data_IF_321507695026
#
_entry.id   IF_321507695026
#
_cell.length_a   1.000
_cell.length_b   1.000
_cell.length_c   1.000
_cell.angle_alpha   90.00
_cell.angle_beta   90.00
_cell.angle_gamma   90.00
#
_symmetry.space_group_name_H-M   'P 1'
#
loop_
_entity.id
_entity.type
_entity.pdbx_description
1 polymer ?
#
# COMPACT_ATOMS: atom_id res chain seq x y z
N UNK A 1 -67.73 38.28 14.29
CA UNK A 1 -66.49 37.14 13.37
C UNK A 1 -65.74 36.75 13.88
N UNK A 2 -66.14 35.67 14.83
CA UNK A 2 -64.88 35.06 15.27
C UNK A 2 -64.38 33.36 14.75
N UNK A 3 -62.79 33.49 14.74
CA UNK A 3 -62.23 32.47 13.69
C UNK A 3 -61.49 31.62 15.51
N UNK A 4 -61.90 30.19 15.26
CA UNK A 4 -61.79 29.22 16.62
C UNK A 4 -60.50 28.59 15.92
N UNK A 5 -60.01 28.34 16.66
CA UNK A 5 -58.04 27.86 16.63
C UNK A 5 -58.53 26.43 17.10
N UNK A 6 -58.15 25.12 15.69
CA UNK A 6 -58.04 24.04 16.21
C UNK A 6 -56.54 23.86 16.53
N UNK A 7 -56.62 23.07 17.82
CA UNK A 7 -55.37 22.31 18.80
C UNK A 7 -55.19 21.17 17.31
N UNK A 8 -54.25 21.24 16.82
CA UNK A 8 -53.95 19.51 16.17
C UNK A 8 -53.00 18.53 17.48
N UNK A 9 -53.66 17.37 17.50
CA UNK A 9 -52.74 16.44 18.95
C UNK A 9 -51.69 15.84 17.92
N UNK A 10 -50.61 15.99 18.48
CA UNK A 10 -49.45 14.71 17.94
C UNK A 10 -49.54 13.43 18.24
N UNK A 11 -49.32 12.57 17.63
CA UNK A 11 -48.96 10.93 17.70
C UNK A 11 -48.05 10.62 17.90
N UNK A 12 -47.17 11.16 19.12
CA UNK A 12 -45.65 10.80 19.40
C UNK A 12 -46.08 10.08 20.84
N UNK A 13 -46.82 8.51 20.88
CA UNK A 13 -46.66 7.92 21.60
C UNK A 13 -47.66 6.38 21.44
N UNK A 14 -47.38 5.87 20.83
CA UNK A 14 -47.33 4.37 20.16
C UNK A 14 -46.02 3.71 19.82
N UNK A 15 -44.83 4.37 19.44
CA UNK A 15 -43.86 3.39 19.04
C UNK A 15 -42.40 2.87 20.31
N UNK A 16 -43.08 3.64 21.79
CA UNK A 16 -42.48 2.65 22.58
C UNK A 16 -42.54 1.33 22.92
N UNK A 17 -43.51 0.47 23.07
CA UNK A 17 -43.82 -0.89 23.45
C UNK A 17 -43.26 -1.67 22.46
N UNK A 18 -42.84 -1.44 21.44
CA UNK A 18 -42.47 -3.26 20.41
C UNK A 18 -40.77 -2.53 20.46
N UNK A 19 -40.22 -2.01 21.05
CA UNK A 19 -38.66 -1.94 21.02
C UNK A 19 -38.14 -2.97 22.86
N UNK A 20 -39.15 -3.37 23.51
CA UNK A 20 -38.15 -4.05 24.57
C UNK A 20 -38.59 -5.27 24.30
N UNK A 21 -38.90 -6.35 23.80
CA UNK A 21 -39.32 -7.58 22.91
C UNK A 21 -38.62 -7.82 22.06
N UNK A 22 -38.10 -7.42 20.81
CA UNK A 22 -37.49 -7.09 20.13
C UNK A 22 -35.92 -7.25 20.30
N UNK A 23 -35.14 -6.84 21.52
CA UNK A 23 -34.21 -6.96 22.35
C UNK A 23 -33.77 -8.40 23.20
N UNK A 24 -35.40 -8.88 23.27
CA UNK A 24 -35.02 -10.00 24.41
C UNK A 24 -34.94 -11.20 23.28
N UNK A 25 -35.33 -10.73 22.31
CA UNK A 25 -35.64 -11.88 21.22
C UNK A 25 -34.13 -12.42 20.38
N UNK A 26 -33.22 -11.35 20.35
CA UNK A 26 -31.82 -11.01 19.89
C UNK A 26 -30.79 -11.74 20.80
N UNK A 27 -30.90 -11.80 22.16
CA UNK A 27 -30.21 -11.95 23.33
C UNK A 27 -30.13 -13.97 24.03
N UNK A 28 -30.95 -14.15 22.78
CA UNK A 28 -31.62 -15.88 23.37
C UNK A 28 -31.30 -16.12 22.21
N UNK A 29 -30.08 -16.85 21.78
CA UNK A 29 -29.81 -17.41 20.04
C UNK A 29 -28.54 -17.64 19.80
N UNK A 30 -27.37 -16.97 20.70
CA UNK A 30 -26.26 -17.78 20.83
C UNK A 30 -26.04 -18.66 22.06
N UNK A 31 -26.26 -20.22 21.79
CA UNK A 31 -26.29 -21.36 22.68
C UNK A 31 -24.56 -21.54 22.25
N UNK A 32 -24.37 -21.80 23.84
CA UNK A 32 -22.76 -22.11 24.11
C UNK A 32 -21.85 -22.94 23.17
N UNK A 33 -22.88 -23.33 22.71
CA UNK A 33 -22.25 -24.84 21.33
C UNK A 33 -22.13 -24.29 20.05
N UNK A 34 -22.81 -23.21 19.95
CA UNK A 34 -22.59 -22.71 18.68
C UNK A 34 -21.46 -21.39 19.00
N UNK A 35 -21.04 -21.43 20.21
CA UNK A 35 -19.70 -20.36 20.61
C UNK A 35 -18.72 -21.02 20.26
N UNK A 36 -19.22 -22.57 20.56
CA UNK A 36 -17.82 -23.52 20.27
C UNK A 36 -17.25 -23.83 19.28
N UNK A 37 -18.71 -24.10 18.41
CA UNK A 37 -18.26 -24.27 17.03
C UNK A 37 -17.60 -23.30 16.04
N UNK A 38 -17.91 -22.13 17.00
CA UNK A 38 -17.08 -20.98 15.88
C UNK A 38 -15.66 -21.29 16.66
N UNK A 39 -15.43 -21.02 17.88
CA UNK A 39 -14.02 -21.59 18.01
C UNK A 39 -13.31 -22.07 17.85
N UNK A 40 -13.64 -23.46 17.18
CA UNK A 40 -12.83 -25.17 16.79
C UNK A 40 -12.62 -24.25 15.13
N UNK A 41 -13.74 -23.63 14.88
CA UNK A 41 -13.42 -23.04 13.66
C UNK A 41 -12.13 -22.26 12.87
N UNK A 42 -12.33 -20.74 14.00
CA UNK A 42 -11.12 -20.15 13.81
C UNK A 42 -9.83 -20.60 14.25
N UNK A 43 -10.00 -21.79 15.28
CA UNK A 43 -8.80 -22.38 15.89
C UNK A 43 -8.05 -23.51 14.36
N UNK A 44 -8.71 -24.06 13.78
CA UNK A 44 -8.66 -25.16 12.86
C UNK A 44 -8.13 -23.76 11.55
N UNK A 45 -8.53 -22.86 12.14
CA UNK A 45 -8.08 -21.95 10.58
C UNK A 45 -6.53 -21.68 10.90
N UNK A 46 -6.79 -21.14 12.13
CA UNK A 46 -5.37 -20.55 12.87
C UNK A 46 -4.43 -22.05 13.16
N UNK A 47 -4.69 -22.89 13.03
CA UNK A 47 -3.39 -23.67 12.90
C UNK A 47 -2.88 -24.24 11.82
N UNK A 48 -3.75 -23.88 10.58
CA UNK A 48 -3.31 -23.83 9.17
C UNK A 48 -2.22 -23.12 8.89
N UNK A 49 -2.00 -22.05 9.66
CA UNK A 49 -1.11 -21.09 9.01
C UNK A 49 0.74 -21.50 9.94
N UNK A 50 0.62 -22.71 10.07
CA UNK A 50 1.96 -23.40 10.89
C UNK A 50 2.79 -24.21 10.70
N UNK A 51 2.05 -24.98 9.55
CA UNK A 51 2.68 -26.38 8.58
C UNK A 51 2.74 -26.45 7.61
N UNK A 52 3.16 -25.18 6.63
CA UNK A 52 3.73 -25.76 5.42
C UNK A 52 5.47 -25.56 5.82
N UNK A 53 6.03 -26.54 5.51
CA UNK A 53 7.51 -27.07 5.35
C UNK A 53 7.95 -26.17 4.28
N UNK A 54 7.08 -25.74 3.14
CA UNK A 54 7.33 -25.10 1.81
C UNK A 54 7.47 -23.47 1.97
N UNK A 55 8.10 -22.52 2.01
CA UNK A 55 8.46 -21.62 2.17
C UNK A 55 7.63 -20.96 1.22
N UNK A 56 7.34 -19.93 1.78
CA UNK A 56 6.42 -18.81 0.81
C UNK A 56 6.94 -18.45 -0.31
N UNK A 57 6.66 -18.13 -1.29
CA UNK A 57 6.89 -17.31 -2.70
C UNK A 57 6.67 -15.91 -2.45
N UNK A 58 7.70 -14.86 -2.72
CA UNK A 58 7.68 -13.72 -2.16
C UNK A 58 7.17 -13.03 -2.91
N UNK A 59 6.94 -13.82 -4.36
CA UNK A 59 6.46 -13.19 -5.57
C UNK A 59 5.08 -14.01 -6.18
N UNK A 60 4.42 -14.22 -5.45
CA UNK A 60 3.42 -14.63 -5.46
C UNK A 60 2.23 -14.05 -5.93
N UNK A 61 2.30 -12.47 -4.97
CA UNK A 61 1.42 -11.57 -5.63
C UNK A 61 2.22 -10.33 -6.93
N UNK A 62 1.36 -10.02 -7.41
CA UNK A 62 1.51 -8.58 -8.36
C UNK A 62 1.39 -7.19 -7.27
N UNK A 63 2.39 -6.83 -6.68
CA UNK A 63 2.89 -5.71 -5.82
C UNK A 63 3.02 -4.46 -6.87
N UNK A 64 1.98 -3.86 -6.44
CA UNK A 64 2.15 -2.35 -6.90
C UNK A 64 2.17 -0.82 -6.10
N UNK A 65 3.53 -0.31 -5.92
CA UNK A 65 3.91 0.69 -5.02
C UNK A 65 4.15 2.14 -5.63
N UNK A 66 3.36 2.86 -4.86
CA UNK A 66 3.66 4.34 -5.29
C UNK A 66 3.68 5.13 -4.87
N UNK A 67 5.41 5.33 -5.01
CA UNK A 67 6.31 6.26 -3.73
C UNK A 67 6.52 7.25 -4.20
N UNK A 68 6.57 8.20 -2.94
CA UNK A 68 6.91 9.70 -3.41
C UNK A 68 7.66 10.33 -2.45
N UNK A 69 8.27 11.26 -3.18
CA UNK A 69 9.56 12.21 -2.46
C UNK A 69 8.82 13.55 -1.33
N UNK A 70 7.66 13.04 -1.41
CA UNK A 70 6.84 13.53 0.22
C UNK A 70 5.87 13.94 -0.30
N UNK A 71 4.65 14.99 0.41
CA UNK A 71 3.36 15.48 0.30
C UNK A 71 3.23 16.26 -1.69
N UNK A 72 2.90 16.50 -2.38
CA UNK A 72 2.41 16.91 -3.24
C UNK A 72 3.17 16.85 -4.12
N UNK A 73 3.16 15.64 -4.56
CA UNK A 73 4.11 15.08 -6.11
C UNK A 73 3.41 14.33 -7.41
N UNK A 74 1.87 14.51 -6.76
CA UNK A 74 0.87 13.98 -7.61
C UNK A 74 0.59 12.35 -7.49
N UNK A 75 1.34 11.69 -6.62
CA UNK A 75 0.91 10.45 -6.16
C UNK A 75 -0.42 9.92 -5.75
N UNK A 76 -1.01 11.01 -5.24
CA UNK A 76 -2.70 10.88 -5.11
C UNK A 76 -3.68 10.60 -6.15
N UNK A 77 -3.28 11.19 -7.17
CA UNK A 77 -3.74 11.36 -8.67
C UNK A 77 -3.38 10.05 -9.25
N UNK A 78 -2.11 9.64 -8.99
CA UNK A 78 -1.30 8.34 -9.34
C UNK A 78 -1.97 7.14 -9.00
N UNK A 79 -2.49 7.43 -7.69
CA UNK A 79 -3.25 6.37 -7.29
C UNK A 79 -4.53 6.25 -7.31
N UNK A 80 -5.84 7.41 -7.90
CA UNK A 80 -6.80 6.90 -8.47
C UNK A 80 -7.07 6.56 -9.47
N UNK A 81 -5.71 7.09 -10.09
CA UNK A 81 -5.82 6.77 -11.56
C UNK A 81 -5.70 4.97 -11.91
N UNK A 82 -4.53 4.27 -11.28
CA UNK A 82 -4.12 3.03 -11.42
C UNK A 82 -5.33 2.11 -10.82
N UNK A 83 -5.89 2.85 -9.58
CA UNK A 83 -7.51 2.24 -9.19
C UNK A 83 -8.54 2.13 -9.89
N UNK A 84 -8.58 2.99 -11.04
CA UNK A 84 -10.02 2.85 -12.12
C UNK A 84 -9.88 1.44 -12.66
N UNK A 85 -8.70 1.08 -13.22
CA UNK A 85 -8.32 -0.05 -13.54
C UNK A 85 -9.02 -1.12 -12.69
N UNK A 86 -9.93 -2.10 -13.37
CA UNK A 86 -10.68 -3.21 -12.74
C UNK A 86 -9.62 -4.23 -11.85
N UNK A 87 -9.70 -4.75 -10.90
CA UNK A 87 -9.10 -5.70 -10.44
C UNK A 87 -7.48 -4.68 -9.87
N UNK A 88 -7.49 -3.72 -9.84
CA UNK A 88 -6.46 -3.34 -8.92
C UNK A 88 -6.63 -2.65 -7.30
N UNK A 89 -6.11 -3.34 -6.47
CA UNK A 89 -6.91 -2.66 -4.95
C UNK A 89 -5.48 -1.75 -5.03
N UNK A 90 -5.48 -1.11 -4.88
CA UNK A 90 -4.60 -0.04 -4.24
C UNK A 90 -4.68 0.85 -2.67
N UNK A 91 -4.55 0.78 -2.11
CA UNK A 91 -4.81 1.63 -0.91
C UNK A 91 -4.02 3.17 -0.83
N UNK A 92 -4.54 4.16 0.03
CA UNK A 92 -3.87 5.03 0.15
C UNK A 92 -2.59 5.08 1.14
N UNK A 93 -1.92 5.73 1.97
CA UNK A 93 -1.01 6.28 3.46
C UNK A 93 -1.22 5.18 4.31
N UNK A 94 -0.46 4.79 4.98
CA UNK A 94 -0.57 3.44 6.04
C UNK A 94 0.57 4.83 7.31
N UNK A 95 0.20 5.70 7.27
CA UNK A 95 1.29 5.89 8.23
C UNK A 95 2.80 5.95 8.16
N UNK A 96 3.48 5.06 7.41
CA UNK A 96 4.71 4.42 7.29
C UNK A 96 4.30 3.15 8.13
N UNK A 97 3.85 2.85 8.92
CA UNK A 97 3.98 1.35 9.59
C UNK A 97 4.80 0.28 8.91
N UNK A 98 5.26 0.53 7.55
CA UNK A 98 6.35 -0.73 7.08
C UNK A 98 8.15 -0.18 7.64
N UNK A 99 8.20 1.21 7.90
CA UNK A 99 8.99 1.67 8.32
C UNK A 99 9.43 1.14 9.83
N UNK A 100 8.33 0.83 10.82
CA UNK A 100 8.62 -0.08 12.02
C UNK A 100 8.68 -1.20 12.19
N UNK A 101 7.68 -2.17 10.50
CA UNK A 101 8.32 -3.56 10.29
C UNK A 101 9.97 -3.45 9.85
N UNK A 102 10.48 -2.79 9.25
CA UNK A 102 12.04 -2.49 8.80
C UNK A 102 13.07 -2.42 10.03
N UNK A 103 12.70 -1.61 11.09
CA UNK A 103 12.99 -1.59 12.23
C UNK A 103 13.22 -2.68 12.70
N UNK A 104 12.01 -3.58 13.16
CA UNK A 104 11.89 -4.67 13.82
C UNK A 104 12.84 -5.88 12.44
N UNK A 105 12.60 -5.48 11.50
CA UNK A 105 13.60 -6.61 10.35
C UNK A 105 14.72 -6.30 10.46
N UNK A 106 15.63 -5.84 10.96
CA UNK A 106 17.14 -4.95 11.23
C UNK A 106 17.25 -5.72 12.17
N UNK A 107 16.45 -5.49 13.40
CA UNK A 107 16.62 -5.79 14.99
C UNK A 107 16.73 -7.15 15.13
N UNK A 108 15.86 -8.49 14.45
CA UNK A 108 15.93 -9.51 14.18
C UNK A 108 17.13 -10.16 13.51
N UNK A 109 17.77 -9.00 12.12
CA UNK A 109 18.58 -9.65 11.55
C UNK A 109 19.81 -9.63 12.60
N UNK A 110 20.43 -8.17 13.17
CA UNK A 110 21.19 -8.15 14.59
C UNK A 110 21.41 -9.24 15.58
N UNK A 111 20.08 -9.07 15.92
CA UNK A 111 19.95 -10.77 17.62
C UNK A 111 20.03 -12.01 16.62
N UNK A 112 20.00 -12.46 15.42
CA UNK A 112 20.01 -13.36 15.12
C UNK A 112 21.63 -13.39 14.33
N UNK A 113 22.02 -12.60 13.86
CA UNK A 113 23.59 -13.07 13.34
C UNK A 113 24.71 -12.55 14.50
N UNK A 114 24.60 -11.85 15.37
CA UNK A 114 25.59 -11.66 16.10
C UNK A 114 25.92 -11.79 17.33
N UNK A 115 24.62 -12.45 17.83
CA UNK A 115 24.53 -12.90 19.53
C UNK A 115 24.77 -14.61 19.94
N UNK A 116 26.00 -14.21 20.55
CA UNK A 116 26.74 -15.62 21.08
C UNK A 116 25.53 -16.32 21.61
N UNK A 117 25.00 -17.47 20.70
CA UNK A 117 24.30 -18.14 21.35
C UNK A 117 24.94 -19.08 22.88
N UNK A 118 25.94 -18.44 23.16
CA UNK A 118 26.35 -20.00 24.18
C UNK A 118 25.62 -19.30 25.84
N UNK A 119 25.02 -18.29 25.36
CA UNK A 119 23.72 -17.74 26.90
C UNK A 119 22.68 -18.22 26.59
N UNK A 120 22.28 -19.07 27.74
CA UNK A 120 20.85 -19.36 27.92
C UNK A 120 19.66 -18.52 27.47
N UNK A 121 19.90 -17.11 27.61
CA UNK A 121 18.88 -15.81 27.52
C UNK A 121 18.95 -15.45 25.88
N UNK A 122 19.61 -16.50 25.00
CA UNK A 122 19.91 -16.27 23.59
C UNK A 122 19.69 -17.92 23.01
N UNK A 123 19.07 -18.26 23.60
CA UNK A 123 18.96 -19.96 23.03
C UNK A 123 17.48 -20.41 22.15
N UNK A 124 17.23 -19.26 21.71
CA UNK A 124 16.23 -19.47 20.62
C UNK A 124 16.77 -19.89 19.35
N UNK A 125 15.71 -20.85 18.65
CA UNK A 125 16.16 -20.61 16.98
C UNK A 125 16.56 -19.77 16.21
N UNK A 126 17.44 -19.76 15.00
CA UNK A 126 17.02 -18.41 13.80
C UNK A 126 15.86 -18.40 13.61
N UNK A 127 15.36 -17.20 13.43
CA UNK A 127 14.46 -16.42 12.80
C UNK A 127 14.42 -16.78 11.14
N UNK A 128 13.12 -17.10 11.00
CA UNK A 128 13.74 -17.26 9.10
C UNK A 128 13.50 -15.72 9.00
N UNK A 129 13.89 -15.39 7.71
CA UNK A 129 13.89 -14.00 6.95
C UNK A 129 13.05 -14.18 6.05
N UNK A 130 13.17 -15.46 5.63
CA UNK A 130 11.82 -15.62 4.27
C UNK A 130 10.55 -15.65 5.40
N UNK A 131 10.20 -16.20 6.40
CA UNK A 131 8.98 -16.00 7.41
C UNK A 131 8.27 -14.85 7.60
N UNK A 132 9.62 -14.20 8.02
CA UNK A 132 9.03 -12.26 8.70
C UNK A 132 8.49 -12.24 7.66
N UNK A 133 9.36 -12.04 5.90
CA UNK A 133 8.87 -11.42 4.42
C UNK A 133 7.95 -11.91 4.55
N UNK A 134 7.16 -12.92 4.86
CA UNK A 134 5.89 -13.74 4.26
C UNK A 134 4.75 -12.74 5.28
N UNK A 135 5.12 -12.89 6.73
CA UNK A 135 4.45 -12.00 7.70
C UNK A 135 3.94 -10.86 6.97
N UNK A 136 5.13 -10.13 6.93
CA UNK A 136 4.88 -8.90 6.85
C UNK A 136 4.30 -8.23 5.05
N UNK A 137 4.33 -9.48 4.06
CA UNK A 137 3.16 -9.21 2.92
C UNK A 137 1.96 -9.66 3.41
N UNK A 138 1.65 -10.62 4.36
CA UNK A 138 0.16 -10.87 4.95
C UNK A 138 -0.59 -9.95 5.55
N UNK A 139 0.58 -9.09 6.53
CA UNK A 139 -0.04 -8.05 6.79
C UNK A 139 -0.29 -6.74 6.38
N UNK A 140 0.87 -6.61 5.18
CA UNK A 140 0.20 -5.76 4.21
C UNK A 140 -0.79 -5.81 3.60
N UNK A 141 -1.03 -6.91 3.05
CA UNK A 141 -3.20 -7.51 2.37
C UNK A 141 -3.87 -7.22 3.03
N UNK A 142 -3.42 -7.22 4.29
CA UNK A 142 -4.60 -7.01 5.67
C UNK A 142 -4.72 -5.45 5.50
N UNK A 143 -3.55 -4.97 5.77
CA UNK A 143 -4.24 -3.36 5.63
C UNK A 143 -4.36 -2.63 4.67
N UNK A 144 -4.14 -2.82 3.51
CA UNK A 144 -4.75 -2.58 2.07
C UNK A 144 -6.22 -2.68 1.78
N UNK A 145 -6.41 -4.12 1.91
CA UNK A 145 -7.77 -4.65 1.15
C UNK A 145 -8.90 -4.36 2.60
N UNK A 146 -8.41 -4.44 3.74
CA UNK A 146 -8.70 -3.54 5.19
C UNK A 146 -10.13 -5.06 5.38
N UNK A 147 -11.31 -3.97 5.15
CA UNK A 147 -12.76 -4.85 5.71
C UNK A 147 -12.99 -5.66 4.91
N UNK A 148 -12.42 -5.65 3.62
CA UNK A 148 -12.62 -6.07 2.24
C UNK A 148 -11.76 -7.49 2.10
N UNK A 149 -10.91 -7.25 3.04
CA UNK A 149 -9.95 -8.51 2.59
C UNK A 149 -10.50 -10.43 1.92
N UNK A 150 -11.33 -10.99 3.04
CA UNK A 150 -12.11 -12.04 2.32
C UNK A 150 -12.45 -11.84 1.06
N UNK A 151 -13.08 -10.97 0.58
CA UNK A 151 -13.80 -10.32 -0.31
C UNK A 151 -12.74 -10.58 -1.95
N UNK A 152 -12.28 -9.48 -1.70
CA UNK A 152 -11.33 -8.74 -2.56
C UNK A 152 -9.94 -10.02 -2.91
N UNK A 153 -9.71 -10.74 -1.83
CA UNK A 153 -8.33 -11.45 -1.57
C UNK A 153 -8.03 -12.38 -2.93
N UNK A 154 -9.29 -12.76 -3.72
CA UNK A 154 -9.06 -13.40 -4.56
C UNK A 154 -9.76 -12.56 -5.94
N UNK A 155 -10.05 -11.61 -5.85
CA UNK A 155 -10.25 -10.97 -7.09
C UNK A 155 -9.61 -10.06 -7.55
N UNK A 156 -8.67 -9.66 -6.56
CA UNK A 156 -7.25 -8.43 -7.15
C UNK A 156 -6.38 -8.82 -7.82
N UNK A 157 -6.19 -8.50 -8.88
CA UNK A 157 -5.05 -9.10 -9.76
C UNK A 157 -3.77 -7.88 -9.33
N UNK A 158 -3.69 -7.30 -9.04
CA UNK A 158 -2.68 -5.92 -8.42
C UNK A 158 -2.74 -5.08 -6.94
N UNK A 159 -2.71 -5.98 -6.09
CA UNK A 159 -2.26 -5.04 -4.94
C UNK A 159 -1.20 -4.02 -4.31
N UNK A 160 -1.64 -2.97 -3.40
CA UNK A 160 -0.75 -2.53 -3.39
C UNK A 160 -0.94 -0.90 -2.42
N UNK A 161 0.16 -0.19 -2.55
CA UNK A 161 -0.60 1.20 -1.35
C UNK A 161 0.06 2.20 -2.25
N UNK A 162 -0.07 3.53 -1.99
CA UNK A 162 0.71 4.65 -2.34
C UNK A 162 1.20 5.30 -0.29
N UNK A 163 2.46 5.86 -0.34
CA UNK A 163 3.44 6.16 0.29
C UNK A 163 4.51 7.49 -0.05
N UNK A 164 4.12 8.49 0.79
CA UNK A 164 5.26 9.73 0.74
C UNK A 164 6.26 9.44 1.72
N UNK A 165 5.94 8.86 2.64
CA UNK A 165 7.08 8.64 3.32
C UNK A 165 8.63 7.42 3.46
N UNK A 166 8.70 6.74 2.03
CA UNK A 166 8.96 6.22 1.69
C UNK A 166 10.34 6.56 0.50
N UNK A 167 10.59 7.61 0.55
CA UNK A 167 12.24 8.18 -0.29
C UNK A 167 13.41 8.15 0.32
N UNK A 168 13.53 6.95 0.83
CA UNK A 168 14.99 5.94 1.49
C UNK A 168 15.31 5.04 0.55
N UNK A 169 16.92 4.84 0.48
CA UNK A 169 17.70 4.14 0.07
C UNK A 169 17.35 2.71 1.03
N UNK A 170 17.30 2.67 2.47
CA UNK A 170 17.20 1.45 3.25
C UNK A 170 15.34 1.43 2.88
N UNK A 171 14.87 2.15 2.80
CA UNK A 171 13.21 1.96 2.71
C UNK A 171 12.72 1.02 1.64
N UNK A 172 14.02 1.67 0.35
CA UNK A 172 13.82 0.91 -0.90
C UNK A 172 14.40 -0.59 -0.68
N UNK A 173 15.38 -1.05 0.21
CA UNK A 173 16.15 -2.34 -0.14
C UNK A 173 15.33 -3.14 1.05
N UNK A 174 15.07 -2.58 2.32
CA UNK A 174 13.75 -3.40 2.94
C UNK A 174 12.52 -3.88 1.93
N UNK A 175 11.75 -3.18 0.82
CA UNK A 175 10.89 -2.99 0.36
C UNK A 175 10.88 -4.13 -1.01
N UNK A 176 12.27 -4.12 -1.56
CA UNK A 176 12.68 -5.12 -2.20
C UNK A 176 12.83 -6.31 -1.76
N UNK A 177 13.66 -6.03 -0.56
CA UNK A 177 13.68 -7.62 0.39
C UNK A 177 12.00 -8.38 0.06
N UNK A 178 11.02 -7.87 0.68
CA UNK A 178 10.14 -8.00 1.63
C UNK A 178 9.02 -8.30 0.32
N UNK A 179 9.07 -7.41 -1.22
CA UNK A 179 8.67 -7.48 -2.13
C UNK A 179 9.56 -7.67 -3.51
N UNK A 180 10.19 -8.51 -3.54
CA UNK A 180 11.19 -9.01 -4.97
C UNK A 180 10.56 -8.44 -6.11
N UNK A 181 9.33 -8.77 -6.09
CA UNK A 181 8.84 -8.49 -7.87
C UNK A 181 7.66 -7.67 -7.27
N UNK A 182 7.72 -6.48 -6.49
CA UNK A 182 6.88 -5.59 -7.26
C UNK A 182 7.70 -4.47 -7.78
N UNK A 183 6.29 -3.82 -8.47
CA UNK A 183 6.41 -2.58 -9.78
C UNK A 183 6.49 -1.25 -8.47
N UNK A 184 7.46 -0.13 -9.09
CA UNK A 184 6.91 0.74 -8.19
C UNK A 184 7.23 2.04 -9.13
N UNK A 185 6.21 2.95 -9.04
CA UNK A 185 5.62 4.38 -9.41
C UNK A 185 6.70 5.22 -8.53
N UNK A 186 7.43 6.01 -9.13
CA UNK A 186 8.29 7.52 -8.24
C UNK A 186 7.46 8.31 -8.41
N UNK A 187 6.66 8.99 -8.02
CA UNK A 187 6.08 10.06 -7.90
C UNK A 187 6.93 11.22 -6.83
N UNK A 188 7.59 11.90 -7.98
CA UNK A 188 8.00 13.33 -7.53
C UNK A 188 8.26 14.54 -7.97
N UNK A 189 8.90 15.50 -7.73
CA UNK A 189 8.63 16.88 -8.54
C UNK A 189 10.23 17.22 -9.24
N UNK A 190 10.16 17.75 -10.80
CA UNK A 190 11.24 18.14 -11.20
C UNK A 190 11.61 19.70 -10.49
N UNK A 191 10.66 20.63 -10.49
CA UNK A 191 10.94 21.48 -9.57
C UNK A 191 9.97 21.97 -8.07
N UNK A 192 11.33 21.90 -7.10
CA UNK A 192 11.53 21.52 -6.53
C UNK A 192 11.71 22.86 -5.61
N UNK A 193 11.57 24.20 -6.17
CA UNK A 193 11.62 25.68 -5.45
C UNK A 193 10.33 26.02 -5.69
N UNK A 194 9.15 25.37 -6.38
CA UNK A 194 7.56 25.75 -6.63
C UNK A 194 6.94 25.98 -5.39
N UNK A 195 6.53 27.43 -5.24
CA UNK A 195 5.51 27.44 -4.03
C UNK A 195 4.41 26.90 -3.56
N UNK A 196 4.19 26.05 -2.58
CA UNK A 196 3.26 25.14 -2.70
C UNK A 196 2.39 25.61 -1.47
N UNK A 197 0.97 25.77 -1.37
CA UNK A 197 -0.28 25.61 -0.60
C UNK A 197 0.12 24.58 1.00
N UNK A 198 0.66 24.63 1.85
CA UNK A 198 0.94 23.70 2.88
C UNK A 198 0.61 23.90 3.91
N UNK A 199 -0.75 23.66 4.50
CA UNK A 199 -1.21 24.14 5.72
C UNK A 199 -0.38 23.16 6.56
N UNK A 200 -0.34 21.75 6.19
CA UNK A 200 0.13 20.86 7.28
C UNK A 200 1.95 20.21 6.66
N UNK A 201 2.71 20.85 6.12
CA UNK A 201 3.56 20.95 6.20
C UNK A 201 4.99 21.94 6.02
N UNK A 202 5.97 21.84 6.86
CA UNK A 202 7.25 22.82 6.75
C UNK A 202 7.59 22.68 5.54
N UNK A 203 7.61 23.99 4.44
CA UNK A 203 8.25 24.29 3.39
C UNK A 203 9.37 24.14 3.30
N UNK A 204 10.45 24.41 3.61
CA UNK A 204 11.64 24.02 4.15
C UNK A 204 12.36 22.42 4.06
N UNK A 205 11.41 21.42 4.58
CA UNK A 205 11.67 20.17 5.18
C UNK A 205 10.82 19.33 3.88
N UNK A 206 10.01 20.20 3.58
CA UNK A 206 9.66 19.47 1.90
C UNK A 206 9.79 19.36 0.78
N UNK A 207 10.63 20.86 0.92
CA UNK A 207 11.55 20.83 -0.53
C UNK A 207 12.89 20.42 -0.39
N UNK A 208 13.65 19.95 0.88
CA UNK A 208 14.74 19.24 0.82
C UNK A 208 14.12 17.94 0.65
N UNK A 209 12.99 17.35 0.88
CA UNK A 209 12.82 15.38 0.89
C UNK A 209 12.38 15.34 -0.67
N UNK A 210 12.18 16.37 -1.21
CA UNK A 210 12.17 16.47 -2.88
C UNK A 210 13.20 16.38 -3.12
N UNK A 211 14.24 17.21 -3.53
CA UNK A 211 15.14 17.60 -3.69
C UNK A 211 16.06 16.01 -3.37
N UNK A 212 16.09 15.53 -2.43
CA UNK A 212 16.51 13.98 -1.70
C UNK A 212 16.16 12.66 -2.35
N UNK A 213 14.65 12.74 -2.73
CA UNK A 213 14.13 11.76 -2.78
C UNK A 213 14.19 11.33 -4.58
N UNK A 214 14.25 13.06 -5.08
CA UNK A 214 14.00 13.13 -6.66
C UNK A 214 15.45 12.27 -7.12
N UNK A 215 16.32 12.90 -6.98
CA UNK A 215 17.94 12.43 -6.95
C UNK A 215 17.87 10.63 -6.27
N UNK A 216 17.31 10.17 -5.84
CA UNK A 216 17.43 8.75 -5.39
C UNK A 216 16.77 8.00 -6.64
N UNK A 217 15.43 8.31 -6.92
CA UNK A 217 14.08 7.93 -7.63
C UNK A 217 15.11 7.74 -9.09
N UNK A 218 15.75 8.37 -9.39
CA UNK A 218 16.44 8.72 -10.66
C UNK A 218 17.85 7.57 -10.66
N UNK A 219 18.39 7.61 -9.66
CA UNK A 219 19.43 6.32 -9.58
C UNK A 219 18.50 5.25 -9.82
N UNK A 220 17.75 4.91 -8.47
CA UNK A 220 17.25 3.47 -9.01
C UNK A 220 16.46 3.41 -10.02
N UNK A 221 15.89 4.27 -10.48
CA UNK A 221 15.07 3.97 -11.43
C UNK A 221 16.25 3.74 -12.97
N UNK A 222 17.33 3.94 -12.85
CA UNK A 222 18.26 3.85 -13.92
C UNK A 222 18.85 2.45 -13.75
N UNK A 223 18.95 2.20 -12.53
CA UNK A 223 19.39 0.70 -12.54
C UNK A 223 18.62 -0.28 -12.38
N UNK A 224 17.41 -0.05 -12.42
CA UNK A 224 15.82 -0.81 -11.93
C UNK A 224 14.80 0.05 -12.97
N UNK A 225 15.32 -0.04 -14.35
CA UNK A 225 14.15 0.53 -15.00
C UNK A 225 13.28 -0.65 -15.67
N UNK A 226 13.43 -1.99 -15.62
CA UNK A 226 12.40 -2.98 -15.67
C UNK A 226 10.97 -3.20 -14.91
N UNK A 227 11.26 -2.77 -13.52
CA UNK A 227 10.57 -2.61 -12.19
C UNK A 227 10.15 -1.63 -11.65
N UNK A 228 10.71 -0.32 -12.57
CA UNK A 228 10.37 0.95 -11.61
C UNK A 228 10.01 1.94 -12.79
N UNK A 229 8.67 2.94 -12.35
CA UNK A 229 8.82 4.12 -13.31
C UNK A 229 8.44 5.92 -12.97
N UNK A 230 9.20 6.23 -13.49
CA UNK A 230 9.46 7.48 -12.84
C UNK A 230 8.38 8.63 -13.23
N UNK A 231 7.57 9.32 -12.16
CA UNK A 231 6.19 10.15 -12.19
C UNK A 231 6.85 11.45 -11.96
N UNK A 232 6.90 12.22 -12.89
CA UNK A 232 7.09 13.96 -12.60
C UNK A 232 5.84 14.69 -12.49
N UNK A 233 5.48 15.23 -11.70
CA UNK A 233 3.92 16.33 -11.32
C UNK A 233 4.39 16.78 -12.68
N UNK A 234 5.09 17.41 -12.69
CA UNK A 234 5.05 18.63 -14.11
C UNK A 234 4.67 18.02 -15.65
N UNK A 235 4.78 16.90 -15.13
CA UNK A 235 5.09 15.97 -16.69
C UNK A 235 4.02 14.67 -16.85
N UNK A 236 2.78 15.15 -15.78
CA UNK A 236 1.57 14.03 -15.70
C UNK A 236 1.12 14.47 -17.23
N UNK A 237 0.57 12.77 -17.86
CA UNK A 237 -0.12 13.05 -19.26
C UNK A 237 -0.53 11.74 -18.87
N UNK A 238 -1.76 11.47 -20.09
CA UNK A 238 -2.50 10.28 -20.32
C UNK A 238 -1.22 9.89 -21.18
N UNK A 239 -0.83 9.75 -22.02
CA UNK A 239 0.42 9.16 -22.92
C UNK A 239 1.68 8.74 -21.79
N UNK A 240 1.30 9.08 -20.63
CA UNK A 240 2.99 8.60 -19.93
C UNK A 240 2.00 7.70 -18.55
N UNK A 241 0.90 7.41 -18.47
CA UNK A 241 0.11 6.65 -17.66
C UNK A 241 -0.12 5.51 -18.99
N UNK A 242 -0.55 5.80 -19.74
CA UNK A 242 -1.07 4.31 -20.53
C UNK A 242 0.42 3.62 -21.30
N UNK A 243 1.50 4.78 -20.86
CA UNK A 243 2.92 3.65 -21.07
C UNK A 243 3.11 2.93 -19.97
N UNK A 244 3.45 3.22 -19.01
CA UNK A 244 2.97 2.63 -17.54
C UNK A 244 2.06 1.26 -17.37
N UNK A 245 0.80 1.62 -17.76
CA UNK A 245 -0.22 0.70 -17.70
C UNK A 245 0.21 -0.73 -18.69
N UNK A 246 1.13 -0.07 -19.81
CA UNK A 246 1.44 -1.52 -21.07
C UNK A 246 2.15 -1.81 -20.63
N UNK A 247 3.28 -1.17 -20.98
CA UNK A 247 4.98 -1.46 -20.72
C UNK A 247 5.11 -1.74 -19.51
N UNK A 248 4.95 -1.67 -17.89
CA UNK A 248 5.12 -2.10 -16.89
C UNK A 248 3.89 -2.94 -16.31
N UNK A 249 2.92 -2.86 -16.46
CA UNK A 249 1.85 -3.47 -15.38
C UNK A 249 1.29 -4.26 -16.22
N UNK A 250 1.88 -4.42 -17.81
CA UNK A 250 0.97 -5.78 -18.44
C UNK A 250 -0.34 -5.28 -18.87
N UNK A 251 -1.04 -4.79 -18.65
CA UNK A 251 -2.48 -4.45 -19.07
C UNK A 251 -2.70 -4.07 -20.51
N UNK A 252 -3.74 -4.46 -21.43
CA UNK A 252 -4.13 -4.48 -22.20
C UNK A 252 -5.38 -4.06 -22.28
N UNK A 253 -6.39 -3.52 -23.62
CA UNK A 253 -7.53 -3.59 -23.94
C UNK A 253 -8.04 -2.44 -23.08
N UNK A 254 -7.67 -1.93 -22.48
CA UNK A 254 -8.18 -0.52 -22.07
C UNK A 254 -6.80 0.72 -22.39
N UNK A 255 -7.12 2.24 -22.02
CA UNK A 255 -6.40 3.15 -21.94
C UNK A 255 -7.24 4.46 -21.43
N UNK A 256 -6.37 4.94 -20.33
CA UNK A 256 -6.61 6.37 -19.96
C UNK A 256 -7.09 7.59 -20.97
N UNK A 257 -8.16 8.25 -20.86
CA UNK A 257 -8.38 9.28 -22.07
C UNK A 257 -8.62 10.46 -21.27
N UNK A 258 -8.19 10.79 -19.92
CA UNK A 258 -7.99 11.72 -18.88
C UNK A 258 -6.82 11.36 -17.63
N UNK A 259 -6.16 12.73 -17.53
CA UNK A 259 -5.80 12.62 -15.77
C UNK A 259 -6.87 13.00 -14.68
N UNK A 260 -7.19 12.15 -13.83
CA UNK A 260 -8.16 13.02 -12.97
C UNK A 260 -7.10 13.61 -11.76
N UNK A 261 -7.24 14.81 -12.08
CA UNK A 261 -6.68 16.24 -10.78
C UNK A 261 -7.70 15.69 -9.72
N UNK A 262 -6.89 15.02 -8.36
CA UNK A 262 -7.39 15.25 -7.39
C UNK A 262 -6.44 15.91 -6.37
N UNK A 263 -7.15 16.43 -5.50
CA UNK A 263 -6.84 17.73 -4.45
C UNK A 263 -6.42 18.87 -5.29
N UNK A 264 -6.78 19.45 -6.41
CA UNK A 264 -6.51 20.44 -7.00
C UNK A 264 -6.49 21.76 -6.12
N UNK A 265 -7.11 22.06 -5.28
CA UNK A 265 -7.42 22.74 -3.84
C UNK A 265 -6.37 22.59 -2.64
N UNK A 266 -5.14 21.83 -3.39
CA UNK A 266 -4.41 21.37 -1.95
C UNK A 266 -5.10 20.34 -1.10
N UNK A 267 -6.72 20.20 -0.63
CA UNK A 267 -7.26 19.65 0.51
C UNK A 267 -6.89 17.96 -0.05
N UNK A 268 -7.93 17.35 1.00
CA UNK A 268 -7.77 15.89 1.28
C UNK A 268 -8.92 15.31 0.21
N UNK A 269 -9.56 15.83 -0.37
CA UNK A 269 -11.49 15.81 -0.69
C UNK A 269 -10.45 15.56 -2.44
N UNK A 270 -12.13 13.87 -2.68
CA UNK A 270 -11.67 14.21 -3.65
C UNK A 270 -12.44 14.88 -4.86
N UNK A 271 -11.71 15.46 -5.94
CA UNK A 271 -12.28 16.31 -6.84
C UNK A 271 -13.88 15.73 -7.38
N UNK A 272 -15.06 16.60 -7.40
CA UNK A 272 -16.18 15.90 -7.78
C UNK A 272 -15.93 14.70 -8.64
N UNK A 273 -17.32 13.40 -8.86
CA UNK A 273 -16.94 12.70 -9.58
C UNK A 273 -16.48 12.96 -11.02
N UNK A 274 -15.52 12.99 -11.46
CA UNK A 274 -15.38 12.80 -13.39
C UNK A 274 -15.95 11.11 -13.58
N UNK A 275 -16.47 11.62 -14.65
CA UNK A 275 -16.45 9.65 -15.42
C UNK A 275 -15.25 8.81 -15.32
N UNK A 276 -14.91 7.95 -15.11
CA UNK A 276 -14.43 6.66 -15.10
C UNK A 276 -13.32 7.63 -16.46
N UNK A 277 -11.96 7.95 -15.73
CA UNK A 277 -10.88 8.25 -16.95
C UNK A 277 -10.82 7.25 -18.04
N UNK A 278 -11.32 5.55 -17.34
CA UNK A 278 -10.55 4.71 -18.56
C UNK A 278 -11.75 4.45 -19.56
N UNK A 279 -11.26 4.34 -20.17
CA UNK A 279 -12.12 3.54 -21.95
C UNK A 279 -11.42 2.59 -22.36
N UNK A 280 -13.00 1.95 -22.71
CA UNK A 280 -12.06 0.15 -23.63
C UNK A 280 -12.32 -0.73 -21.93
N UNK A 281 -12.43 -2.16 -22.21
CA UNK A 281 -11.91 -3.39 -21.67
C UNK A 281 -11.02 -3.57 -21.13
N UNK A 282 -10.60 -3.26 -19.96
CA UNK A 282 -9.00 -4.11 -19.43
C UNK A 282 -9.58 -5.47 -19.44
N UNK A 283 -7.87 -5.92 -20.39
CA UNK A 283 -6.98 -7.31 -20.35
C UNK A 283 -6.46 -7.41 -19.11
N UNK A 284 -5.89 -8.20 -17.85
CA UNK A 284 -5.38 -8.55 -17.16
C UNK A 284 -5.15 -9.81 -17.45
N UNK A 285 -4.84 -10.68 -17.98
CA UNK A 285 -4.49 -12.18 -18.19
C UNK A 285 -3.50 -11.65 -18.50
N UNK A 286 -2.21 -10.93 -19.01
CA UNK A 286 -0.66 -10.83 -19.00
C UNK A 286 -0.33 -10.08 -18.04
N UNK A 287 -0.72 -9.57 -16.90
CA UNK A 287 -0.39 -8.76 -15.69
C UNK A 287 0.17 -10.62 -15.07
N UNK A 288 1.58 -10.29 -15.01
CA UNK A 288 2.29 -10.80 -13.89
C UNK A 288 3.81 -10.33 -13.59
N UNK A 289 3.87 -9.69 -12.71
CA UNK A 289 5.12 -9.14 -11.93
C UNK A 289 6.42 -9.91 -12.12
N UNK A 290 6.41 -11.59 -11.85
CA UNK A 290 6.86 -12.16 -11.28
C UNK A 290 8.31 -11.94 -12.18
N UNK A 291 9.45 -12.16 -11.13
CA UNK A 291 10.95 -12.19 -11.48
C UNK A 291 11.28 -13.71 -11.70
N UNK A 292 12.59 -13.58 -12.83
CA UNK A 292 12.98 -14.95 -12.39
C UNK A 292 14.45 -14.56 -11.39
N UNK A 293 14.64 -15.74 -10.62
CA UNK A 293 15.72 -15.59 -9.82
C UNK A 293 16.67 -14.99 -9.95
N UNK A 294 17.70 -14.72 -10.67
CA UNK A 294 18.12 -13.94 -11.40
C UNK A 294 18.01 -12.51 -11.55
N UNK A 295 16.91 -12.19 -12.22
CA UNK A 295 16.60 -10.97 -11.84
C UNK A 295 16.52 -10.12 -10.40
N UNK A 296 15.49 -11.03 -9.80
CA UNK A 296 15.55 -10.82 -8.10
C UNK A 296 16.91 -10.46 -7.84
N UNK A 297 18.16 -11.48 -8.03
CA UNK A 297 19.40 -11.34 -7.82
C UNK A 297 20.43 -10.22 -7.64
N UNK A 298 19.84 -10.00 -9.29
CA UNK A 298 20.62 -8.49 -10.15
C UNK A 298 19.72 -7.25 -9.15
N UNK A 299 18.42 -7.18 -9.45
CA UNK A 299 18.14 -5.89 -8.26
C UNK A 299 18.39 -5.63 -6.97
N UNK A 300 18.48 -7.05 -6.59
CA UNK A 300 19.35 -6.52 -5.19
C UNK A 300 20.68 -6.28 -5.03
N UNK A 301 21.41 -6.84 -5.95
CA UNK A 301 22.85 -6.18 -6.44
C UNK A 301 23.04 -5.12 -6.63
N UNK A 302 21.96 -4.30 -7.33
CA UNK A 302 22.16 -2.88 -8.02
C UNK A 302 21.82 -2.12 -6.70
N UNK A 303 20.36 -2.27 -6.17
CA UNK A 303 20.14 -1.59 -4.60
C UNK A 303 21.65 -1.44 -3.46
N UNK A 304 22.47 -2.54 -3.67
CA UNK A 304 23.67 -2.84 -2.93
C UNK A 304 25.23 -1.62 -3.53
N UNK A 305 24.66 -1.65 -4.81
CA UNK A 305 26.21 -0.74 -5.13
C UNK A 305 25.23 0.61 -4.82
N UNK A 306 24.49 1.18 -5.30
CA UNK A 306 23.71 2.41 -4.70
C UNK A 306 24.17 2.39 -3.14
N UNK A 307 24.05 1.59 -2.23
CA UNK A 307 24.16 1.87 -1.21
C UNK A 307 26.16 2.06 -0.74
N UNK A 308 26.90 1.35 -1.75
CA UNK A 308 28.08 1.66 -1.51
C UNK A 308 28.03 3.14 -2.09
N UNK A 309 27.92 3.22 -2.76
CA UNK A 309 28.03 4.80 -4.10
C UNK A 309 27.72 5.75 -2.81
N UNK A 310 26.61 5.75 -2.28
CA UNK A 310 25.79 6.93 -1.13
C UNK A 310 27.19 6.88 0.34
N UNK A 311 27.75 5.50 0.64
CA UNK A 311 28.66 5.62 1.43
C UNK A 311 29.64 6.03 1.01
N UNK A 312 30.14 6.01 0.05
CA UNK A 312 31.25 6.80 -0.38
C UNK A 312 31.21 8.37 -0.83
N UNK A 313 30.43 8.50 -0.86
CA UNK A 313 30.05 10.09 -1.13
C UNK A 313 29.82 10.77 0.28
N UNK A 314 29.60 10.10 1.35
CA UNK A 314 29.14 10.31 2.46
C UNK A 314 30.32 10.39 3.60
N UNK A 315 31.92 9.83 2.87
CA UNK A 315 32.71 10.33 4.04
C UNK A 315 33.08 11.96 4.06
N UNK A 316 34.01 12.30 5.25
CA UNK A 316 34.34 13.29 5.36
C UNK A 316 35.37 13.36 4.76
N UNK A 317 35.54 14.70 3.89
CA UNK A 317 36.77 15.52 2.73
C UNK A 317 37.60 15.87 3.92
#
# INVERSE_FOLDING_TARGET
MSSVARKSRCPLLVLLSLSVELFAILAARDTPQQRLEHDELHHRRSSRLVEDEGGCDLCEDNWLFILSGGGRTGSTTALSMFNSVPGFELSGEHYGLLKEMEKLFQDVKLTTGQMSRGVVAFAGNRVDEDYIACSVQHLTKRIILGAQYDTLIHSAKVIGFKEIRYGSLDMLRFLHRIFPCARYIFSYRDETDAPVRTAAFDQKKLLDRWEQASGLFHRVHAKLNSTTSLLALEQLSVEHYNRVLRDKLGVQGCEFSAVVHDNADGGFRPDQSVSSPLSGECDLSAVSFRLSPGEVTAAAAALQDLERENNATAAPM
#
